data_IF_829347044684
#
_entry.id   IF_829347044684
#
_cell.length_a   1.000
_cell.length_b   1.000
_cell.length_c   1.000
_cell.angle_alpha   90.00
_cell.angle_beta   90.00
_cell.angle_gamma   90.00
#
_symmetry.space_group_name_H-M   'P 1'
#
loop_
_entity.id
_entity.type
_entity.pdbx_description
1 polymer ?
#
# COMPACT_ATOMS: atom_id res chain seq x y z
N UNK A 1 -28.11 10.33 2.78
CA UNK A 1 -28.06 9.72 4.40
C UNK A 1 -29.30 8.54 3.89
N UNK A 2 -30.42 9.29 3.85
CA UNK A 2 -31.60 8.28 3.29
C UNK A 2 -31.38 7.24 2.18
N UNK A 3 -30.60 7.66 1.15
CA UNK A 3 -30.10 6.65 -0.38
C UNK A 3 -29.38 6.16 -0.08
N UNK A 4 -28.31 6.58 1.57
CA UNK A 4 -27.28 5.58 1.91
C UNK A 4 -27.34 4.40 2.48
N UNK A 5 -28.36 4.54 3.72
CA UNK A 5 -29.40 3.65 4.35
C UNK A 5 -30.57 2.62 3.32
N UNK A 6 -30.69 3.46 2.22
CA UNK A 6 -31.41 2.21 1.43
C UNK A 6 -30.45 1.59 0.28
N UNK A 7 -29.21 2.26 -0.12
CA UNK A 7 -28.60 0.92 -0.71
C UNK A 7 -27.49 0.39 0.45
N UNK A 8 -27.51 0.07 1.79
CA UNK A 8 -26.79 -0.55 2.48
C UNK A 8 -27.81 -1.46 3.30
N UNK A 9 -28.94 -1.49 3.42
CA UNK A 9 -29.96 -2.52 2.92
C UNK A 9 -29.99 -3.42 2.11
N UNK A 10 -29.47 -2.54 0.42
CA UNK A 10 -30.03 -3.87 -0.85
C UNK A 10 -28.51 -4.44 -0.69
N UNK A 11 -27.59 -3.58 -0.40
CA UNK A 11 -26.20 -4.21 -0.52
C UNK A 11 -25.47 -4.15 0.50
N UNK A 12 -26.01 -5.30 1.32
CA UNK A 12 -24.57 -5.87 2.00
C UNK A 12 -24.10 -7.30 1.46
N UNK A 13 -22.98 -6.74 0.58
CA UNK A 13 -22.04 -7.53 -0.02
C UNK A 13 -21.86 -8.71 0.52
N UNK A 14 -21.07 -8.49 2.05
CA UNK A 14 -21.08 -9.56 3.17
C UNK A 14 -21.61 -8.85 4.39
N UNK A 15 -22.27 -10.08 5.11
CA UNK A 15 -22.77 -9.97 6.49
C UNK A 15 -21.88 -9.26 7.36
N UNK A 16 -20.36 -9.58 7.01
CA UNK A 16 -18.98 -9.10 7.78
C UNK A 16 -18.21 -7.58 7.85
N UNK A 17 -18.66 -7.02 8.44
CA UNK A 17 -18.17 -5.38 8.09
C UNK A 17 -16.99 -5.41 7.40
N UNK A 18 -16.15 -6.06 7.43
CA UNK A 18 -14.35 -5.99 6.88
C UNK A 18 -13.95 -6.40 5.54
N UNK A 19 -15.00 -7.52 5.23
CA UNK A 19 -15.20 -7.82 3.81
C UNK A 19 -16.20 -6.87 2.85
N UNK A 20 -16.78 -5.93 3.47
CA UNK A 20 -17.39 -4.85 2.61
C UNK A 20 -16.52 -3.82 2.40
N UNK A 21 -15.53 -3.31 3.57
CA UNK A 21 -14.05 -2.40 3.43
C UNK A 21 -13.25 -2.90 2.41
N UNK A 22 -12.81 -4.42 2.47
CA UNK A 22 -12.37 -4.53 1.37
C UNK A 22 -12.77 -4.62 -0.09
N UNK A 23 -14.01 -4.86 -0.15
CA UNK A 23 -14.86 -4.56 -1.85
C UNK A 23 -14.62 -3.21 -1.89
N UNK A 24 -14.95 -2.21 -0.70
CA UNK A 24 -15.15 -0.88 -1.29
C UNK A 24 -13.41 -0.41 -1.90
N UNK A 25 -12.51 -0.60 -1.26
CA UNK A 25 -10.87 -0.50 -1.40
C UNK A 25 -10.60 -1.11 -2.94
N UNK A 26 -11.43 -2.51 -3.13
CA UNK A 26 -11.27 -3.06 -4.72
C UNK A 26 -11.90 -2.29 -5.16
N UNK A 27 -13.03 -1.44 -5.34
CA UNK A 27 -13.96 -1.11 -5.97
C UNK A 27 -13.34 0.17 -6.60
N UNK A 28 -12.62 1.01 -5.30
CA UNK A 28 -11.73 2.44 -5.77
C UNK A 28 -10.57 2.33 -6.38
N UNK A 29 -10.06 0.91 -6.28
CA UNK A 29 -8.73 0.57 -7.56
C UNK A 29 -8.91 0.69 -8.52
N UNK A 30 -10.24 -0.03 -9.03
CA UNK A 30 -10.39 -0.25 -10.56
C UNK A 30 -11.10 0.52 -11.30
N UNK A 31 -11.94 1.75 -10.16
CA UNK A 31 -12.06 3.38 -10.54
C UNK A 31 -11.29 4.21 -11.38
N UNK A 32 -10.61 4.03 -10.32
CA UNK A 32 -8.78 4.59 -10.56
C UNK A 32 -7.94 4.30 -11.24
N UNK A 33 -8.24 2.89 -11.73
CA UNK A 33 -7.23 2.43 -12.85
C UNK A 33 -8.13 2.46 -14.09
N UNK A 34 -9.32 2.40 -14.30
CA UNK A 34 -10.47 3.30 -15.39
C UNK A 34 -10.25 4.47 -15.40
N UNK A 35 -10.18 5.18 -14.73
CA UNK A 35 -9.87 6.56 -14.72
C UNK A 35 -8.75 6.92 -15.39
N UNK A 36 -7.51 6.54 -14.97
CA UNK A 36 -6.27 6.73 -15.64
C UNK A 36 -6.52 5.91 -17.00
N UNK A 37 -6.61 5.01 -17.68
CA UNK A 37 -7.05 4.18 -18.92
C UNK A 37 -8.30 5.25 -19.83
N UNK A 38 -9.41 6.07 -19.61
CA UNK A 38 -9.83 6.46 -20.28
C UNK A 38 -9.32 7.95 -20.40
N UNK A 39 -8.97 8.59 -19.43
CA UNK A 39 -8.39 9.96 -19.26
C UNK A 39 -6.91 9.89 -20.44
N UNK A 40 -6.27 8.85 -20.42
CA UNK A 40 -4.89 9.08 -21.05
C UNK A 40 -4.24 9.90 -20.20
N UNK A 41 -4.15 10.17 -18.98
CA UNK A 41 -3.41 11.09 -18.20
C UNK A 41 -2.15 10.55 -17.85
N UNK A 42 -1.02 11.15 -17.94
CA UNK A 42 0.33 10.77 -17.69
C UNK A 42 0.55 10.53 -16.16
N UNK A 43 1.10 8.95 -16.25
CA UNK A 43 1.19 8.40 -14.71
C UNK A 43 1.96 9.39 -13.55
N UNK A 44 0.90 10.22 -12.87
CA UNK A 44 1.58 11.08 -11.63
C UNK A 44 1.75 10.06 -10.29
N UNK A 45 3.09 10.03 -10.13
CA UNK A 45 3.57 9.82 -8.59
C UNK A 45 2.57 9.52 -7.27
N UNK A 46 1.34 10.71 -7.42
CA UNK A 46 0.20 10.31 -5.95
C UNK A 46 -0.36 9.27 -6.48
N UNK A 47 -0.68 8.74 -7.83
CA UNK A 47 -1.71 7.64 -8.40
C UNK A 47 -1.06 6.37 -7.98
N UNK A 48 0.21 6.18 -7.62
CA UNK A 48 1.25 4.90 -7.42
C UNK A 48 1.05 4.90 -5.65
N UNK A 49 1.07 5.60 -5.03
CA UNK A 49 1.18 5.75 -3.92
C UNK A 49 -0.95 5.53 -3.05
N UNK A 50 -1.59 6.26 -3.87
CA UNK A 50 -2.86 5.68 -3.66
C UNK A 50 -3.20 3.96 -4.06
N UNK A 51 -2.64 3.71 -5.44
CA UNK A 51 -3.15 2.44 -5.52
C UNK A 51 -2.02 1.44 -4.40
N UNK A 52 -1.31 1.52 -4.55
CA UNK A 52 -0.50 0.63 -2.99
C UNK A 52 -1.09 0.99 -2.00
N UNK A 53 -1.54 1.95 -1.45
CA UNK A 53 -1.81 2.02 0.23
C UNK A 53 -3.65 1.70 -0.04
N UNK A 54 -3.95 1.62 -0.83
CA UNK A 54 -5.30 0.93 -1.20
C UNK A 54 -5.36 -0.32 -0.86
N UNK A 55 -4.35 -0.88 -1.51
CA UNK A 55 -4.24 -2.56 -2.15
C UNK A 55 -3.58 -2.78 -0.35
N UNK A 56 -2.96 -2.21 0.36
CA UNK A 56 -2.05 -2.25 1.70
C UNK A 56 -3.07 -2.74 2.61
N UNK A 57 -4.15 -1.52 2.79
CA UNK A 57 -5.71 -1.55 3.51
C UNK A 57 -6.25 -2.12 3.07
N UNK A 58 -6.65 -3.00 1.33
CA UNK A 58 -7.32 -4.01 1.21
C UNK A 58 -6.63 -5.71 2.11
N UNK A 59 -5.66 -6.02 1.72
CA UNK A 59 -4.95 -6.94 2.81
C UNK A 59 -4.88 -6.87 4.07
N UNK A 60 -4.83 -6.14 4.96
CA UNK A 60 -5.01 -5.68 6.52
C UNK A 60 -6.41 -5.90 6.61
N UNK A 61 -7.26 -5.55 5.71
CA UNK A 61 -8.70 -5.81 5.93
C UNK A 61 -8.84 -7.10 5.74
N UNK A 62 -8.70 -8.32 4.54
CA UNK A 62 -8.82 -9.67 4.40
C UNK A 62 -8.40 -10.29 5.42
N UNK A 63 -6.56 -9.57 6.12
CA UNK A 63 -6.22 -10.42 7.19
C UNK A 63 -7.01 -10.65 8.33
N UNK A 64 -7.66 -9.29 8.78
CA UNK A 64 -8.28 -9.24 9.89
C UNK A 64 -9.67 -10.11 9.53
N UNK A 65 -10.29 -10.29 8.72
CA UNK A 65 -11.10 -11.13 8.40
C UNK A 65 -11.17 -12.15 8.68
N UNK A 66 -10.33 -12.73 8.07
CA UNK A 66 -9.98 -14.46 8.37
C UNK A 66 -9.29 -14.33 10.09
N UNK A 67 -8.84 -13.73 10.51
CA UNK A 67 -8.47 -13.99 11.94
C UNK A 67 -9.69 -14.19 12.57
N UNK A 68 -10.62 -13.21 12.58
CA UNK A 68 -11.79 -12.95 13.53
C UNK A 68 -13.22 -13.55 12.86
N UNK A 69 -12.96 -14.24 11.79
CA UNK A 69 -14.52 -14.97 10.98
C UNK A 69 -13.97 -16.24 10.39
N UNK A 70 -13.16 -16.53 10.10
CA UNK A 70 -12.59 -17.86 9.94
C UNK A 70 -11.66 -18.51 10.85
N UNK A 71 -10.80 -18.11 11.46
CA UNK A 71 -10.05 -18.46 12.73
C UNK A 71 -10.59 -18.31 14.09
N UNK A 72 -11.64 -17.61 14.11
CA UNK A 72 -12.74 -17.15 14.89
C UNK A 72 -12.26 -16.76 16.59
N UNK A 73 -10.68 -15.80 16.54
CA UNK A 73 -10.15 -15.49 17.32
C UNK A 73 -10.62 -14.37 18.08
N UNK A 74 -10.92 -14.23 19.25
CA UNK A 74 -11.93 -13.16 19.93
C UNK A 74 -10.49 -12.56 21.02
N UNK A 75 -9.30 -13.16 20.53
CA UNK A 75 -8.13 -12.26 21.64
C UNK A 75 -7.57 -11.38 21.00
N UNK A 76 -7.44 -10.25 21.06
CA UNK A 76 -6.03 -9.00 20.56
C UNK A 76 -4.78 -9.39 20.75
N UNK A 77 -4.51 -9.43 19.63
CA UNK A 77 -3.13 -9.98 19.52
C UNK A 77 -2.56 -9.07 18.38
N UNK A 78 -1.11 -8.73 17.96
CA UNK A 78 -0.47 -7.53 17.48
C UNK A 78 -0.76 -7.74 16.30
N UNK A 79 -1.34 -8.23 15.53
CA UNK A 79 -2.48 -8.20 14.18
C UNK A 79 -3.32 -6.98 14.10
N UNK A 80 -3.93 -6.74 15.36
CA UNK A 80 -5.26 -5.93 15.68
C UNK A 80 -4.30 -4.89 16.00
N UNK A 81 -3.61 -4.52 16.85
CA UNK A 81 -2.81 -3.24 16.72
C UNK A 81 -2.21 -2.50 15.39
N UNK A 82 -1.76 -3.52 14.76
CA UNK A 82 -1.26 -3.33 13.30
C UNK A 82 -2.09 -3.44 12.14
N UNK A 83 -3.25 -3.75 12.82
CA UNK A 83 -4.48 -2.95 11.76
C UNK A 83 -5.21 -1.34 12.10
N UNK A 84 -5.75 -1.46 13.28
CA UNK A 84 -5.86 -0.46 13.76
C UNK A 84 -4.87 0.80 13.34
N UNK A 85 -3.90 0.40 13.83
CA UNK A 85 -2.27 1.55 13.13
C UNK A 85 -2.62 1.95 11.71
N UNK A 86 -2.10 0.41 11.44
CA UNK A 86 -1.76 0.29 9.70
C UNK A 86 -2.75 0.74 8.92
N UNK A 87 -4.15 0.65 9.21
CA UNK A 87 -5.25 1.28 8.32
C UNK A 87 -5.01 3.07 8.20
N UNK A 88 -5.17 3.48 9.39
CA UNK A 88 -4.91 4.60 9.31
C UNK A 88 -3.91 5.81 9.44
N UNK A 89 -2.75 4.71 9.29
CA UNK A 89 -0.99 5.29 9.05
C UNK A 89 -1.35 5.49 7.37
N UNK A 90 -1.63 4.34 6.78
CA UNK A 90 -1.84 4.16 5.48
C UNK A 90 -2.80 5.53 4.77
N UNK A 91 -4.10 5.51 5.13
CA UNK A 91 -4.95 6.43 5.11
C UNK A 91 -4.40 7.87 5.08
N UNK A 92 -3.45 8.07 6.18
CA UNK A 92 -2.98 9.74 6.11
C UNK A 92 -1.75 9.50 5.03
N UNK A 93 -1.43 8.79 4.71
CA UNK A 93 -0.15 8.60 3.58
C UNK A 93 -0.77 8.96 2.40
N UNK A 94 -1.91 8.86 2.32
CA UNK A 94 -2.68 9.06 0.89
C UNK A 94 -2.75 9.79 0.83
N UNK A 95 -3.57 10.62 1.87
CA UNK A 95 -4.04 11.88 1.96
C UNK A 95 -2.92 12.73 1.40
N UNK A 96 -1.73 12.72 2.32
CA UNK A 96 -0.28 13.29 1.77
C UNK A 96 -0.05 13.44 0.56
N UNK A 97 0.15 12.26 -0.17
CA UNK A 97 0.47 12.28 -1.17
C UNK A 97 -0.22 12.90 -2.28
N UNK A 98 -1.69 12.81 -1.90
CA UNK A 98 -2.80 13.67 -2.95
C UNK A 98 -2.52 15.51 -2.68
N UNK A 99 -2.03 15.18 -1.47
CA UNK A 99 -2.26 16.97 -1.15
C UNK A 99 -1.31 17.47 -1.72
N UNK A 100 0.06 16.64 -1.69
CA UNK A 100 1.05 17.39 -2.28
C UNK A 100 1.49 17.11 -3.64
N UNK A 101 1.09 16.19 -3.84
CA UNK A 101 0.93 16.43 -5.49
C UNK A 101 2.55 16.10 -6.20
N UNK A 102 3.41 15.90 -5.74
CA UNK A 102 4.84 15.83 -5.49
C UNK A 102 5.23 14.43 -5.01
N UNK A 103 6.38 13.83 -5.35
CA UNK A 103 7.05 12.56 -4.89
C UNK A 103 7.59 13.09 -3.21
N UNK A 104 6.62 13.17 -2.47
CA UNK A 104 6.91 13.02 -0.98
C UNK A 104 8.00 12.46 -0.38
N UNK A 105 8.02 10.71 -0.74
CA UNK A 105 9.07 10.09 -0.04
C UNK A 105 10.04 9.90 -0.50
N UNK A 106 10.33 11.28 -2.01
CA UNK A 106 11.46 10.80 -2.64
C UNK A 106 11.89 9.52 -2.70
N UNK A 107 11.32 8.45 -3.46
CA UNK A 107 11.19 6.84 -3.34
C UNK A 107 12.03 7.13 -4.51
N UNK A 108 12.32 7.73 -5.35
CA UNK A 108 13.59 8.47 -6.21
C UNK A 108 14.49 7.88 -5.57
N UNK A 109 15.15 8.50 -4.28
CA UNK A 109 16.24 8.83 -3.70
C UNK A 109 16.55 7.23 -3.06
N UNK A 110 15.04 6.57 -2.52
CA UNK A 110 14.94 4.88 -2.58
C UNK A 110 15.63 4.17 -2.61
N UNK A 111 14.79 4.14 -4.19
CA UNK A 111 15.75 3.53 -4.80
C UNK A 111 16.80 3.78 -5.77
N UNK A 112 17.39 5.10 -5.99
CA UNK A 112 18.75 5.07 -6.17
C UNK A 112 19.92 4.64 -5.16
N UNK A 113 19.24 4.58 -3.55
CA UNK A 113 20.15 4.05 -2.65
C UNK A 113 20.49 2.41 -2.64
N UNK A 114 19.18 1.77 -3.37
CA UNK A 114 19.01 0.77 -3.13
C UNK A 114 19.66 0.35 -4.42
N UNK A 115 19.79 1.03 -5.40
CA UNK A 115 21.04 0.43 -6.89
C UNK A 115 22.42 1.02 -6.62
N UNK A 116 22.51 1.76 -5.78
CA UNK A 116 23.70 2.64 -5.21
C UNK A 116 24.84 1.76 -4.71
N UNK A 117 24.48 0.83 -3.85
CA UNK A 117 24.96 -0.17 -2.95
C UNK A 117 25.23 -1.58 -4.38
N UNK A 118 26.36 -0.94 -5.29
CA UNK A 118 27.17 -1.90 -5.84
C UNK A 118 28.37 -1.87 -4.85
N UNK A 119 28.20 -2.93 -3.77
CA UNK A 119 29.24 -3.67 -3.03
C UNK A 119 30.36 -3.77 -3.31
N UNK A 120 31.29 -2.74 -3.04
CA UNK A 120 33.06 -2.70 -3.75
C UNK A 120 33.11 -3.61 -3.08
N UNK A 121 33.55 -5.15 -3.18
CA UNK A 121 34.34 -5.69 -2.46
C UNK A 121 35.94 -5.35 -2.09
N UNK A 122 36.34 -5.32 -0.67
CA UNK A 122 37.67 -4.81 -0.29
C UNK A 122 38.94 -5.67 -0.27
N UNK A 123 38.52 -6.22 -1.52
CA UNK A 123 39.25 -7.43 -1.62
C UNK A 123 40.21 -7.15 -2.96
N UNK A 124 40.30 -6.18 -3.75
CA UNK A 124 41.13 -6.10 -5.20
C UNK A 124 41.76 -4.74 -4.89
N UNK A 125 42.68 -4.69 -3.60
CA UNK A 125 44.32 -3.64 -3.94
C UNK A 125 45.15 -4.62 -3.13
N UNK A 126 44.98 -5.76 -3.80
CA UNK A 126 46.38 -7.08 -3.13
C UNK A 126 47.05 -7.64 -4.57
N UNK A 127 47.12 -7.35 -5.51
CA UNK A 127 47.65 -8.49 -6.89
C UNK A 127 48.67 -7.20 -7.53
N UNK A 128 49.03 -6.25 -7.22
CA UNK A 128 49.88 -5.60 -8.49
C UNK A 128 50.82 -4.47 -7.71
N UNK A 129 51.84 -5.52 -7.45
CA UNK A 129 53.72 -5.58 -7.35
C UNK A 129 54.01 -6.47 -8.55
N UNK A 130 54.05 -6.39 -9.59
CA UNK A 130 55.11 -6.97 -10.32
C UNK A 130 57.04 -6.21 -9.96
N UNK A 131 57.90 -6.91 -8.80
CA UNK A 131 59.03 -6.92 -9.27
C UNK A 131 59.88 -6.15 -10.03
N UNK A 132 60.79 -5.71 -9.44
CA UNK A 132 62.32 -5.69 -9.87
C UNK A 132 62.46 -3.97 -10.78
N UNK A 133 63.31 -3.18 -10.12
CA UNK A 133 64.78 -2.94 -10.98
C UNK A 133 65.55 -1.32 -9.60
#
# INVERSE_FOLDING_TARGET
MMVSYFLSGIFNLSIYIYLNWFYFDLLTITTVLAWIYVAKIGSFSAIYYIVLGLFSNALLMLSIFVDIVVIENRTPWALWSIYSFGVNTIDMMMLIALITNRDFLLLHKLCRFVKGKKFKPWFIDESEKPTNA
#
